data_IF_122612219235
#
_entry.id   IF_122612219235
#
_cell.length_a   1.000
_cell.length_b   1.000
_cell.length_c   1.000
_cell.angle_alpha   90.00
_cell.angle_beta   90.00
_cell.angle_gamma   90.00
#
_symmetry.space_group_name_H-M   'P 1'
#
loop_
_entity.id
_entity.type
_entity.pdbx_description
1 polymer ?
#
# COMPACT_ATOMS: atom_id res chain seq x y z
N UNK A 1 17.01 -86.25 15.79
CA UNK A 1 17.00 -85.75 14.61
C UNK A 1 17.82 -84.26 15.14
N UNK A 2 18.71 -84.36 15.47
CA UNK A 2 20.18 -84.18 14.68
C UNK A 2 20.27 -83.24 13.65
N UNK A 3 21.12 -81.77 13.59
CA UNK A 3 22.60 -81.73 14.03
C UNK A 3 22.18 -80.28 13.81
N UNK A 4 23.06 -79.40 14.63
CA UNK A 4 24.61 -79.51 14.94
C UNK A 4 24.89 -78.17 13.83
N UNK A 5 25.50 -76.83 13.99
CA UNK A 5 26.64 -76.23 15.01
C UNK A 5 27.52 -75.20 14.51
N UNK A 6 27.17 -74.01 15.16
CA UNK A 6 28.28 -73.41 15.68
C UNK A 6 29.84 -72.80 14.88
N UNK A 7 30.66 -71.99 15.24
CA UNK A 7 30.54 -70.49 14.83
C UNK A 7 32.53 -70.18 14.22
N UNK A 8 32.52 -68.55 15.16
CA UNK A 8 33.39 -68.31 14.01
C UNK A 8 35.15 -68.13 13.96
N UNK A 9 35.81 -67.27 13.18
CA UNK A 9 37.36 -66.79 13.80
C UNK A 9 37.94 -66.26 12.29
N UNK A 10 38.30 -64.70 12.37
CA UNK A 10 39.49 -63.66 12.42
C UNK A 10 40.73 -64.24 11.71
N UNK A 11 41.39 -64.09 11.58
CA UNK A 11 42.39 -62.73 10.80
C UNK A 11 43.90 -62.89 10.35
N UNK A 12 44.10 -61.92 8.84
CA UNK A 12 45.39 -61.20 9.08
C UNK A 12 46.30 -62.08 7.85
N UNK A 13 47.52 -61.88 7.47
CA UNK A 13 48.17 -60.63 7.42
C UNK A 13 48.85 -60.48 5.82
N UNK A 14 49.81 -58.97 6.33
CA UNK A 14 51.60 -59.05 5.13
C UNK A 14 51.50 -59.38 3.80
N UNK A 15 52.43 -58.28 2.63
CA UNK A 15 53.97 -57.45 3.59
C UNK A 15 54.15 -57.04 1.97
N UNK A 16 55.60 -57.29 1.36
CA UNK A 16 55.73 -55.79 0.86
C UNK A 16 56.85 -55.78 -0.50
N UNK A 17 57.48 -54.60 -0.68
CA UNK A 17 58.60 -54.43 -1.50
C UNK A 17 58.66 -54.16 -2.67
N UNK A 18 59.22 -53.14 -3.89
CA UNK A 18 60.70 -52.92 -3.58
C UNK A 18 60.34 -52.03 -5.01
N UNK A 19 61.45 -50.65 -4.72
CA UNK A 19 63.03 -50.36 -4.31
C UNK A 19 63.42 -50.30 -5.86
N UNK A 20 64.50 -49.55 -5.97
CA UNK A 20 65.20 -48.79 -6.83
C UNK A 20 65.20 -46.79 -7.69
N UNK A 21 66.07 -46.09 -7.17
CA UNK A 21 66.49 -44.95 -8.22
C UNK A 21 67.29 -45.77 -8.96
N UNK A 22 68.19 -44.66 -9.34
CA UNK A 22 68.19 -43.20 -10.36
C UNK A 22 68.97 -42.71 -11.19
N UNK A 23 68.46 -41.24 -11.52
CA UNK A 23 69.69 -40.70 -12.40
C UNK A 23 69.15 -40.14 -13.72
N UNK A 24 68.94 -39.22 -14.72
CA UNK A 24 69.84 -37.96 -14.51
C UNK A 24 69.47 -36.98 -15.07
N UNK A 25 70.02 -35.56 -14.56
CA UNK A 25 69.95 -34.22 -15.13
C UNK A 25 69.42 -33.69 -16.57
N UNK A 26 69.27 -32.61 -16.71
CA UNK A 26 69.33 -31.00 -16.50
C UNK A 26 67.84 -30.04 -17.63
N UNK A 27 68.35 -29.02 -17.13
CA UNK A 27 67.22 -28.27 -16.94
C UNK A 27 66.50 -27.36 -18.41
N UNK A 28 65.51 -26.86 -18.44
CA UNK A 28 65.24 -26.03 -19.72
C UNK A 28 63.58 -24.93 -19.32
N UNK A 29 64.05 -23.59 -19.18
CA UNK A 29 63.08 -22.64 -19.22
C UNK A 29 61.76 -22.16 -18.67
N UNK A 30 61.83 -22.05 -17.12
CA UNK A 30 60.52 -21.00 -17.05
C UNK A 30 60.52 -19.63 -17.77
N UNK A 31 59.66 -19.51 -18.24
CA UNK A 31 58.91 -18.41 -19.11
C UNK A 31 57.84 -18.17 -17.61
N UNK A 32 58.71 -16.88 -17.46
CA UNK A 32 57.68 -15.98 -16.46
C UNK A 32 56.59 -15.56 -17.28
N UNK A 33 55.42 -15.83 -17.48
CA UNK A 33 54.37 -15.27 -18.10
C UNK A 33 53.50 -13.76 -17.56
N UNK A 34 54.23 -12.87 -17.69
CA UNK A 34 53.79 -11.55 -16.65
C UNK A 34 52.01 -11.52 -17.14
N UNK A 35 51.91 -11.50 -16.10
CA UNK A 35 50.28 -11.86 -15.81
C UNK A 35 49.94 -9.99 -15.76
N UNK A 36 49.65 -9.07 -16.58
CA UNK A 36 49.87 -7.46 -16.78
C UNK A 36 48.21 -7.43 -16.22
N UNK A 37 48.09 -7.79 -14.86
CA UNK A 37 46.81 -7.46 -14.19
C UNK A 37 46.95 -5.59 -14.02
N UNK A 38 46.82 -5.06 -15.31
CA UNK A 38 46.42 -3.43 -15.11
C UNK A 38 45.23 -2.92 -13.99
N UNK A 39 45.65 -2.45 -13.46
CA UNK A 39 44.49 -1.80 -12.55
C UNK A 39 43.45 -1.90 -13.49
N UNK A 40 42.02 -2.26 -13.07
CA UNK A 40 40.74 -2.19 -13.89
C UNK A 40 39.91 -0.98 -13.01
N UNK A 41 40.54 0.21 -14.31
CA UNK A 41 39.56 1.14 -13.29
C UNK A 41 38.18 1.16 -13.51
N UNK A 42 37.63 1.63 -12.06
CA UNK A 42 36.26 1.66 -12.28
C UNK A 42 35.58 2.47 -13.47
N UNK A 43 34.78 1.83 -14.26
CA UNK A 43 34.21 2.33 -14.72
C UNK A 43 32.60 3.06 -14.00
N UNK A 44 33.02 4.54 -14.53
CA UNK A 44 32.14 5.26 -13.84
C UNK A 44 30.37 4.86 -14.07
N UNK A 45 29.94 4.07 -13.58
CA UNK A 45 28.45 3.70 -13.38
C UNK A 45 27.96 4.57 -13.27
N UNK A 46 26.94 5.04 -14.28
CA UNK A 46 26.21 6.29 -13.41
C UNK A 46 25.33 6.06 -12.38
N UNK A 47 25.78 6.72 -10.96
CA UNK A 47 25.48 6.65 -9.40
C UNK A 47 23.88 7.18 -9.56
N UNK A 48 23.54 7.99 -10.56
CA UNK A 48 21.98 8.15 -10.59
C UNK A 48 20.94 7.68 -10.88
N UNK A 49 21.19 6.44 -11.77
CA UNK A 49 20.29 5.79 -12.33
C UNK A 49 19.54 5.06 -10.62
N UNK A 50 20.23 4.66 -9.70
CA UNK A 50 18.90 3.89 -8.63
C UNK A 50 17.99 5.05 -8.46
N UNK A 51 18.19 6.29 -8.45
CA UNK A 51 17.75 7.36 -7.84
C UNK A 51 16.23 7.53 -8.22
N UNK A 52 16.34 7.74 -10.04
CA UNK A 52 15.56 7.76 -10.97
C UNK A 52 14.70 6.73 -10.91
N UNK A 53 14.96 5.57 -10.85
CA UNK A 53 13.84 4.07 -10.54
C UNK A 53 12.91 4.39 -9.52
N UNK A 54 13.71 4.78 -8.25
CA UNK A 54 12.38 5.04 -7.03
C UNK A 54 11.81 6.49 -7.22
N UNK A 55 12.16 6.94 -7.56
CA UNK A 55 11.09 8.31 -8.06
C UNK A 55 10.00 7.75 -9.06
N UNK A 56 10.16 6.92 -10.28
CA UNK A 56 9.80 6.81 -10.91
C UNK A 56 8.83 5.58 -10.31
N UNK A 57 8.64 5.12 -9.30
CA UNK A 57 7.58 3.98 -8.88
C UNK A 57 6.89 4.89 -8.45
N UNK A 58 7.25 6.09 -7.28
CA UNK A 58 6.24 6.82 -7.30
C UNK A 58 5.25 7.48 -7.82
N UNK A 59 6.14 8.25 -8.85
CA UNK A 59 5.47 8.69 -9.91
C UNK A 59 4.16 8.39 -10.93
N UNK A 60 4.24 6.54 -10.97
CA UNK A 60 3.32 5.54 -11.15
C UNK A 60 2.29 5.04 -10.64
N UNK A 61 2.85 5.12 -8.87
CA UNK A 61 1.65 4.94 -8.30
C UNK A 61 0.54 5.87 -8.03
N UNK A 62 1.24 7.45 -8.32
CA UNK A 62 0.28 8.37 -8.63
C UNK A 62 -0.55 7.85 -10.03
N UNK A 63 0.27 8.18 -10.94
CA UNK A 63 -0.74 8.16 -12.44
C UNK A 63 -1.67 7.10 -12.10
N UNK A 64 -1.34 5.94 -11.90
CA UNK A 64 -2.58 4.73 -11.57
C UNK A 64 -3.41 5.33 -11.00
N UNK A 65 -3.07 5.58 -9.46
CA UNK A 65 -4.82 6.21 -8.93
C UNK A 65 -5.46 7.27 -9.16
N UNK A 66 -4.69 8.59 -9.70
CA UNK A 66 -5.38 9.64 -10.76
C UNK A 66 -6.01 9.44 -12.38
N UNK A 67 -5.20 8.00 -12.84
CA UNK A 67 -5.49 7.60 -14.34
C UNK A 67 -6.98 6.86 -13.87
N UNK A 68 -6.52 6.10 -12.82
CA UNK A 68 -8.14 5.11 -12.77
C UNK A 68 -9.19 5.35 -12.41
N UNK A 69 -9.20 6.90 -11.72
CA UNK A 69 -10.14 7.69 -11.49
C UNK A 69 -10.90 8.83 -12.58
N UNK A 70 -9.83 9.08 -13.77
CA UNK A 70 -9.72 9.82 -14.38
C UNK A 70 -10.86 9.15 -15.61
N UNK A 71 -10.49 7.58 -15.90
CA UNK A 71 -10.82 6.86 -16.74
C UNK A 71 -12.34 6.30 -16.21
N UNK A 72 -12.83 6.53 -15.18
CA UNK A 72 -14.18 5.96 -14.41
C UNK A 72 -15.10 7.31 -14.69
N UNK A 73 -14.43 8.39 -14.49
CA UNK A 73 -15.24 9.55 -13.99
C UNK A 73 -15.27 10.08 -16.10
N UNK A 74 -14.57 9.60 -16.71
CA UNK A 74 -14.85 9.91 -18.15
C UNK A 74 -15.96 8.52 -18.79
N UNK A 75 -15.71 8.01 -18.24
CA UNK A 75 -16.41 6.77 -18.86
C UNK A 75 -18.20 7.09 -18.45
N UNK A 76 -18.36 7.53 -17.03
CA UNK A 76 -19.74 7.99 -16.49
C UNK A 76 -19.63 9.25 -18.02
N UNK A 77 -19.13 10.04 -17.89
CA UNK A 77 -19.46 11.31 -18.40
C UNK A 77 -20.07 11.39 -20.34
N UNK A 78 -19.15 10.11 -20.83
CA UNK A 78 -19.46 9.81 -21.92
C UNK A 78 -20.81 8.99 -22.02
N UNK A 79 -21.16 8.43 -21.11
CA UNK A 79 -22.13 7.47 -20.62
C UNK A 79 -23.45 8.62 -20.44
N UNK A 80 -23.09 9.76 -20.00
CA UNK A 80 -24.71 10.68 -20.00
C UNK A 80 -24.75 10.88 -21.28
N UNK A 81 -27.14 10.38 -21.07
CA UNK A 81 -27.43 11.29 -22.20
C UNK A 81 -27.32 12.35 -22.69
N UNK A 82 -27.02 13.69 -21.34
CA UNK A 82 -26.75 14.88 -22.00
C UNK A 82 -25.60 15.39 -21.30
N UNK A 83 -24.51 14.94 -21.65
CA UNK A 83 -23.04 15.70 -20.64
C UNK A 83 -23.32 16.95 -20.49
N UNK A 84 -23.29 17.88 -19.45
CA UNK A 84 -22.71 18.66 -18.82
C UNK A 84 -21.44 19.28 -19.05
N UNK A 85 -20.68 20.18 -19.85
CA UNK A 85 -19.42 20.41 -19.82
C UNK A 85 -18.84 19.56 -21.01
N UNK A 86 -17.51 20.09 -21.03
CA UNK A 86 -16.68 19.20 -21.61
C UNK A 86 -15.99 18.17 -21.03
N UNK A 87 -14.89 17.54 -21.51
CA UNK A 87 -14.28 16.34 -20.60
C UNK A 87 -13.22 16.63 -19.68
N UNK A 88 -13.20 18.38 -19.99
CA UNK A 88 -12.06 18.70 -18.86
C UNK A 88 -12.61 19.11 -17.28
N UNK A 89 -14.15 19.22 -17.64
CA UNK A 89 -15.06 18.94 -16.65
C UNK A 89 -14.94 17.79 -15.99
N UNK A 90 -14.48 16.77 -16.60
CA UNK A 90 -14.66 15.33 -15.86
C UNK A 90 -12.93 15.31 -15.40
N UNK A 91 -12.25 15.51 -15.60
CA UNK A 91 -11.13 15.65 -15.65
C UNK A 91 -10.71 16.47 -14.44
N UNK A 92 -10.99 17.45 -13.83
CA UNK A 92 -11.01 18.42 -12.54
C UNK A 92 -12.10 17.67 -11.40
N UNK A 93 -12.76 16.90 -11.95
CA UNK A 93 -13.67 16.32 -11.04
C UNK A 93 -12.49 14.98 -10.63
N UNK A 94 -11.95 14.23 -11.46
CA UNK A 94 -10.93 13.06 -11.56
C UNK A 94 -9.86 13.69 -10.00
N UNK A 95 -9.39 15.24 -10.86
CA UNK A 95 -8.19 15.38 -9.81
C UNK A 95 -9.26 15.48 -8.38
N UNK A 96 -10.18 16.35 -8.35
CA UNK A 96 -10.44 16.65 -6.79
C UNK A 96 -10.88 15.47 -5.80
N UNK A 97 -11.53 13.89 -7.02
CA UNK A 97 -11.87 12.81 -6.52
C UNK A 97 -10.43 12.27 -5.41
N UNK A 98 -9.33 12.52 -6.42
CA UNK A 98 -8.28 11.56 -5.92
C UNK A 98 -7.38 12.80 -4.96
N UNK A 99 -7.24 13.83 -4.74
CA UNK A 99 -7.35 14.81 -3.80
C UNK A 99 -7.89 14.32 -3.15
N UNK A 100 -9.67 14.15 -2.55
CA UNK A 100 -10.59 13.80 -1.70
C UNK A 100 -10.28 12.68 -0.69
N UNK A 101 -9.60 11.52 -1.87
CA UNK A 101 -8.87 9.99 -1.47
C UNK A 101 -7.45 10.64 -0.64
N UNK A 102 -6.77 11.68 -0.41
CA UNK A 102 -6.10 11.97 0.28
C UNK A 102 -6.50 12.71 1.59
N UNK A 103 -7.48 13.07 1.89
CA UNK A 103 -8.41 13.71 2.67
C UNK A 103 -7.86 15.20 2.71
N UNK A 104 -8.27 15.29 1.47
CA UNK A 104 -7.98 17.33 1.21
C UNK A 104 -8.89 17.80 1.13
N UNK A 105 -9.59 19.04 2.05
CA UNK A 105 -10.96 19.72 1.70
C UNK A 105 -11.18 20.28 0.50
N UNK A 106 -12.40 19.66 0.12
CA UNK A 106 -13.43 20.17 -1.13
C UNK A 106 -14.34 20.93 -0.68
N UNK A 107 -14.23 22.34 -1.51
CA UNK A 107 -15.55 23.21 -1.49
C UNK A 107 -16.34 23.06 -2.84
N UNK A 108 -17.33 23.22 -2.86
CA UNK A 108 -18.37 23.15 -4.11
C UNK A 108 -18.48 25.01 -3.89
N UNK A 109 -18.60 25.77 -4.85
CA UNK A 109 -18.23 27.13 -5.14
C UNK A 109 -19.72 27.48 -5.40
N UNK A 110 -20.19 26.48 -6.35
CA UNK A 110 -21.38 27.25 -7.02
C UNK A 110 -22.61 26.16 -6.15
N UNK A 111 -23.14 26.77 -5.03
CA UNK A 111 -24.59 26.68 -4.42
C UNK A 111 -25.70 27.56 -4.95
N UNK A 112 -26.87 27.43 -4.63
CA UNK A 112 -28.22 27.97 -4.55
C UNK A 112 -28.02 28.93 -3.46
N UNK A 113 -27.61 28.91 -2.36
CA UNK A 113 -27.39 30.21 -1.78
C UNK A 113 -26.10 30.98 -2.07
N UNK A 114 -25.10 30.86 -3.00
CA UNK A 114 -23.90 31.51 -3.07
C UNK A 114 -22.93 31.07 -2.36
N UNK A 115 -23.02 30.55 -0.76
CA UNK A 115 -22.15 30.14 -0.01
C UNK A 115 -21.14 28.96 -0.68
N UNK A 116 -19.94 29.23 -0.42
CA UNK A 116 -19.11 27.59 -0.32
C UNK A 116 -19.50 26.63 0.47
N UNK A 117 -20.14 25.78 -0.09
CA UNK A 117 -19.68 24.32 0.69
C UNK A 117 -19.39 23.27 1.03
N UNK A 118 -18.71 22.80 1.94
CA UNK A 118 -17.45 21.88 2.43
C UNK A 118 -18.24 20.62 2.09
N UNK A 119 -17.02 19.71 1.27
CA UNK A 119 -17.59 18.70 1.02
C UNK A 119 -17.21 17.59 2.11
N UNK A 120 -17.79 17.09 3.63
CA UNK A 120 -17.37 16.69 4.37
C UNK A 120 -17.18 15.73 4.91
N UNK A 121 -17.47 14.32 4.14
CA UNK A 121 -17.25 13.38 4.01
C UNK A 121 -16.28 12.79 2.89
N UNK A 122 -14.99 12.19 2.96
CA UNK A 122 -14.17 11.14 2.80
C UNK A 122 -14.43 10.24 2.57
N UNK A 123 -14.99 9.73 1.16
CA UNK A 123 -15.11 8.03 1.30
C UNK A 123 -13.90 7.43 1.05
N UNK A 124 -14.07 6.72 2.46
CA UNK A 124 -12.80 5.58 3.23
C UNK A 124 -12.24 4.51 1.96
N UNK A 125 -12.96 4.14 1.21
CA UNK A 125 -13.10 2.86 0.03
C UNK A 125 -12.30 3.79 -0.95
N UNK A 126 -11.88 5.68 -1.01
CA UNK A 126 -11.33 6.38 -2.34
C UNK A 126 -9.83 5.88 -1.58
N UNK A 127 -9.79 6.25 -0.07
CA UNK A 127 -8.64 6.45 0.81
C UNK A 127 -7.50 5.32 0.66
N UNK A 128 -8.30 4.00 0.42
CA UNK A 128 -7.63 2.69 0.16
C UNK A 128 -6.55 2.40 -1.07
N UNK A 129 -7.00 3.39 -1.89
CA UNK A 129 -6.44 3.13 -3.87
C UNK A 129 -4.93 4.15 -3.33
N UNK A 130 -4.74 5.17 -2.86
CA UNK A 130 -3.62 5.62 -2.56
C UNK A 130 -2.81 5.27 -1.44
N UNK A 131 -3.25 4.54 -0.36
CA UNK A 131 -2.05 4.00 0.39
C UNK A 131 -1.99 2.59 0.10
N UNK A 132 -2.64 1.62 -0.74
CA UNK A 132 -2.16 0.66 -1.33
C UNK A 132 -1.07 0.92 -2.76
N UNK A 133 -1.44 1.71 -3.36
CA UNK A 133 -0.26 2.33 -4.73
C UNK A 133 1.10 2.41 -3.84
N UNK A 134 0.95 3.73 -2.81
CA UNK A 134 2.17 4.38 -2.30
C UNK A 134 2.76 2.96 -1.50
N UNK A 135 1.88 2.14 -0.51
CA UNK A 135 2.65 1.22 0.37
C UNK A 135 2.99 -0.20 -0.68
N UNK A 136 2.50 -0.52 -2.11
CA UNK A 136 2.91 -1.39 -3.11
C UNK A 136 3.96 -1.01 -3.56
N UNK A 137 4.50 0.56 -4.07
CA UNK A 137 5.59 1.13 -4.31
C UNK A 137 6.46 1.20 -3.55
N UNK A 138 6.50 1.21 -2.06
CA UNK A 138 7.83 1.31 -1.26
C UNK A 138 7.90 -0.22 -0.84
N UNK A 139 6.92 -1.16 -0.71
CA UNK A 139 7.43 -2.32 -0.85
C UNK A 139 8.08 -3.29 -1.83
N UNK A 140 7.75 -2.62 -3.12
CA UNK A 140 8.22 -2.84 -4.66
C UNK A 140 9.80 -2.98 -4.24
N UNK A 141 9.80 -1.68 -4.14
CA UNK A 141 11.40 -1.14 -4.08
C UNK A 141 12.51 -1.14 -3.25
N UNK A 142 11.74 -1.92 -1.90
CA UNK A 142 12.64 -2.27 -0.80
C UNK A 142 13.10 -4.24 -0.88
N UNK A 143 12.17 -4.82 -1.60
CA UNK A 143 12.37 -6.40 -2.32
C UNK A 143 13.57 -6.92 -2.67
N UNK A 144 14.04 -5.55 -3.74
CA UNK A 144 15.06 -5.76 -4.74
C UNK A 144 16.62 -6.15 -3.88
N UNK A 145 16.98 -5.94 -2.46
CA UNK A 145 18.10 -5.67 -2.32
C UNK A 145 17.95 -5.61 -0.32
N UNK A 146 19.01 -6.48 0.28
CA UNK A 146 18.94 -6.10 2.23
C UNK A 146 19.05 -4.84 2.13
N UNK A 147 18.19 -4.25 3.21
CA UNK A 147 17.90 -3.10 3.53
C UNK A 147 18.56 -2.85 4.97
N UNK A 148 19.60 -1.50 4.85
CA UNK A 148 19.68 -1.11 6.38
C UNK A 148 18.43 0.22 5.99
N UNK A 149 18.49 0.64 7.62
CA UNK A 149 17.90 2.00 7.55
C UNK A 149 17.69 3.16 6.93
N UNK A 150 19.41 3.42 6.75
CA UNK A 150 19.70 4.87 6.03
C UNK A 150 19.19 3.95 4.27
N UNK A 151 19.14 3.29 3.92
CA UNK A 151 18.54 3.04 2.01
C UNK A 151 16.49 3.04 2.59
N UNK A 152 16.03 2.58 3.28
CA UNK A 152 15.34 2.53 3.31
C UNK A 152 14.05 4.13 3.92
N UNK A 153 14.74 4.60 4.12
CA UNK A 153 14.29 6.47 4.39
C UNK A 153 14.41 6.75 3.40
N UNK A 154 15.68 6.44 2.58
CA UNK A 154 15.95 6.97 0.81
C UNK A 154 15.18 6.95 -0.29
N UNK A 155 14.58 5.29 -0.02
CA UNK A 155 13.26 4.54 -0.83
C UNK A 155 11.75 5.35 -0.18
N UNK A 156 11.78 5.41 0.78
CA UNK A 156 10.44 5.71 1.56
C UNK A 156 10.03 7.86 0.63
N UNK A 157 11.64 8.14 1.05
CA UNK A 157 11.62 9.65 0.18
C UNK A 157 11.80 9.70 -1.07
N UNK A 158 12.61 8.81 -1.63
CA UNK A 158 12.66 8.95 -3.42
C UNK A 158 11.20 8.57 -3.78
N UNK A 159 10.37 7.30 -3.53
CA UNK A 159 8.88 7.34 -3.47
C UNK A 159 8.09 8.23 -3.32
N UNK A 160 8.20 8.71 -2.35
CA UNK A 160 7.10 10.30 -1.40
C UNK A 160 7.47 11.32 -2.58
N UNK A 161 8.48 11.58 -3.07
CA UNK A 161 9.36 12.60 -4.23
C UNK A 161 8.52 12.52 -5.07
N UNK A 162 8.47 10.77 -6.24
CA UNK A 162 8.30 11.34 -7.45
C UNK A 162 6.21 11.05 -6.99
N UNK A 163 6.29 11.01 -5.90
CA UNK A 163 4.14 10.50 -6.05
C UNK A 163 3.69 12.38 -5.79
N UNK A 164 4.73 12.85 -5.00
CA UNK A 164 4.23 14.58 -4.57
C UNK A 164 4.29 15.35 -5.49
N UNK A 165 5.37 14.96 -6.49
CA UNK A 165 5.15 15.60 -7.73
C UNK A 165 4.18 15.73 -8.71
N UNK A 166 3.73 14.50 -8.83
CA UNK A 166 1.85 14.24 -9.44
C UNK A 166 1.31 15.01 -8.79
N UNK A 167 1.25 14.88 -7.26
CA UNK A 167 0.05 15.64 -6.54
C UNK A 167 0.22 16.45 -6.68
N UNK A 168 1.17 17.35 -6.75
CA UNK A 168 1.05 18.91 -7.28
C UNK A 168 0.66 19.58 -7.89
N UNK A 169 0.97 18.58 -9.34
CA UNK A 169 0.49 18.85 -10.24
C UNK A 169 -0.99 18.81 -10.43
N UNK A 170 -1.71 18.40 -9.74
CA UNK A 170 -3.19 17.00 -9.49
C UNK A 170 -3.61 19.06 -8.55
N UNK A 171 -2.77 19.23 -7.46
CA UNK A 171 -3.72 20.46 -6.69
C UNK A 171 -3.81 21.26 -7.73
N UNK A 172 -2.73 21.80 -8.80
CA UNK A 172 -2.78 23.14 -9.56
C UNK A 172 -4.00 22.47 -10.46
N UNK A 173 -3.66 21.59 -10.91
CA UNK A 173 -4.90 21.29 -12.33
C UNK A 173 -6.21 21.28 -11.73
N UNK A 174 -6.52 20.70 -10.44
CA UNK A 174 -7.75 21.10 -9.51
C UNK A 174 -7.85 22.49 -8.95
N UNK A 175 -6.91 23.38 -8.78
CA UNK A 175 -7.55 24.68 -8.24
C UNK A 175 -8.11 25.51 -9.63
N UNK A 176 -8.02 25.14 -11.19
CA UNK A 176 -8.97 25.65 -12.12
C UNK A 176 -10.16 25.24 -12.02
N UNK A 177 -10.55 23.95 -11.29
CA UNK A 177 -11.88 23.38 -11.56
C UNK A 177 -13.19 24.04 -10.42
N UNK A 178 -14.45 23.36 -10.47
CA UNK A 178 -15.34 23.68 -10.47
C UNK A 178 -15.53 23.50 -8.27
N UNK A 179 -14.62 22.41 -8.49
CA UNK A 179 -14.33 22.00 -6.84
C UNK A 179 -13.01 22.77 -6.97
N UNK A 180 -13.37 23.65 -5.58
CA UNK A 180 -12.27 24.45 -5.14
C UNK A 180 -11.23 23.49 -4.23
N UNK A 181 -9.84 23.02 -4.19
CA UNK A 181 -9.36 22.98 -3.44
C UNK A 181 -8.48 23.53 -2.76
N UNK A 182 -8.32 24.40 -1.54
CA UNK A 182 -7.62 24.83 -0.78
C UNK A 182 -6.03 24.15 -0.65
N UNK A 183 -5.18 25.14 -1.40
CA UNK A 183 -3.75 24.35 -1.62
C UNK A 183 -2.64 23.62 -0.40
N UNK A 184 -2.64 24.85 0.50
CA UNK A 184 -2.13 24.28 1.44
C UNK A 184 -2.73 23.41 2.36
N UNK A 185 -3.76 22.90 2.61
CA UNK A 185 -4.48 21.74 3.63
C UNK A 185 -4.22 20.87 2.29
N UNK A 186 -4.54 20.53 0.79
CA UNK A 186 -4.37 19.33 0.17
C UNK A 186 -2.90 19.10 0.37
N UNK A 187 -1.57 20.15 0.08
CA UNK A 187 -0.55 19.71 0.57
C UNK A 187 0.09 18.90 1.94
N UNK A 188 -0.99 19.80 2.33
CA UNK A 188 -0.61 18.90 3.87
C UNK A 188 -0.87 17.93 4.18
N UNK A 189 -2.18 17.16 4.00
CA UNK A 189 -2.99 15.82 3.77
C UNK A 189 -2.54 15.11 2.91
N UNK A 190 -1.79 15.86 1.50
CA UNK A 190 -0.47 14.67 0.54
C UNK A 190 0.40 14.23 0.88
N UNK A 191 0.94 15.06 1.59
CA UNK A 191 2.46 14.98 2.77
C UNK A 191 2.13 14.04 3.48
N UNK A 192 1.32 14.07 4.55
CA UNK A 192 1.31 13.51 5.45
C UNK A 192 1.09 12.19 5.45
N UNK A 193 -0.45 12.01 4.47
CA UNK A 193 -1.02 10.17 4.17
C UNK A 193 0.47 9.59 3.14
N UNK A 194 1.10 10.42 2.52
CA UNK A 194 1.97 9.68 1.48
C UNK A 194 3.47 9.41 2.58
N UNK A 195 3.72 9.93 3.46
CA UNK A 195 4.85 9.64 4.83
C UNK A 195 4.37 9.25 5.55
N UNK A 196 3.23 8.87 5.98
CA UNK A 196 2.26 7.93 6.81
C UNK A 196 2.62 6.57 6.35
N UNK A 197 2.08 6.59 5.13
CA UNK A 197 2.23 4.84 4.83
C UNK A 197 3.20 4.75 4.13
N UNK A 198 4.54 5.51 3.52
CA UNK A 198 5.84 5.25 3.50
C UNK A 198 6.54 4.45 4.29
N UNK A 199 6.32 5.20 5.75
CA UNK A 199 6.88 4.43 6.81
C UNK A 199 6.21 3.50 7.41
N UNK A 200 5.09 3.11 7.38
CA UNK A 200 4.01 2.14 7.64
C UNK A 200 4.72 1.26 7.10
N UNK A 201 4.42 0.90 5.63
CA UNK A 201 5.33 -0.01 4.42
C UNK A 201 6.97 -0.26 4.86
N UNK A 202 7.61 0.73 5.13
CA UNK A 202 9.09 0.42 5.81
C UNK A 202 9.06 -0.08 6.61
N UNK A 203 8.17 -0.12 7.94
CA UNK A 203 8.21 -0.47 9.17
C UNK A 203 7.92 -2.28 9.17
N UNK A 204 6.53 -2.48 8.20
CA UNK A 204 6.28 -3.83 7.74
C UNK A 204 7.44 -4.77 6.85
N UNK A 205 8.17 -4.22 6.17
CA UNK A 205 9.30 -4.87 5.03
C UNK A 205 10.32 -4.91 6.06
N UNK A 206 10.57 -3.98 7.11
CA UNK A 206 12.21 -4.65 7.68
C UNK A 206 12.09 -5.55 8.61
N UNK A 207 11.08 -6.14 8.91
CA UNK A 207 10.18 -6.71 10.69
C UNK A 207 9.82 -5.43 11.48
N UNK A 208 9.29 -5.53 12.23
CA UNK A 208 9.14 -5.10 13.51
C UNK A 208 10.60 -4.62 14.16
N UNK A 209 10.99 -3.83 14.74
CA UNK A 209 12.22 -3.42 14.99
C UNK A 209 12.18 -4.65 16.34
N UNK A 210 13.38 -5.22 16.22
CA UNK A 210 13.93 -6.13 16.62
C UNK A 210 14.54 -6.07 18.43
N UNK A 211 15.28 -6.98 18.52
CA UNK A 211 15.14 -7.57 20.28
C UNK A 211 14.35 -7.11 21.67
N UNK A 212 14.60 -5.32 21.62
CA UNK A 212 14.42 -4.66 22.50
C UNK A 212 13.27 -4.59 23.68
N UNK A 213 12.08 -5.23 22.77
CA UNK A 213 11.14 -5.94 23.34
C UNK A 213 10.44 -7.62 23.48
N UNK A 214 11.60 -8.36 23.11
CA UNK A 214 11.61 -9.78 24.03
C UNK A 214 11.68 -9.90 25.51
N UNK A 215 10.73 -8.73 25.86
CA UNK A 215 10.05 -8.99 27.01
C UNK A 215 8.67 -10.03 26.64
N UNK A 216 8.47 -10.59 27.94
CA UNK A 216 7.27 -11.16 27.94
C UNK A 216 6.23 -10.72 27.38
N UNK A 217 6.38 -9.08 27.59
CA UNK A 217 5.32 -7.85 27.04
C UNK A 217 5.23 -7.90 25.77
N UNK A 218 6.39 -8.23 24.81
CA UNK A 218 6.53 -8.13 23.12
C UNK A 218 6.05 -9.11 22.95
N UNK A 219 5.86 -10.68 23.60
CA UNK A 219 5.95 -11.91 22.83
C UNK A 219 3.87 -11.71 23.70
N UNK A 220 4.06 -11.17 24.19
CA UNK A 220 1.89 -10.72 24.14
C UNK A 220 1.28 -10.24 23.62
N UNK A 221 2.58 -8.76 22.97
CA UNK A 221 1.53 -7.85 22.80
C UNK A 221 1.17 -8.33 21.29
N UNK A 222 2.49 -9.00 20.44
CA UNK A 222 1.85 -9.12 18.53
C UNK A 222 0.70 -10.56 19.03
N UNK A 223 0.47 -11.33 19.67
CA UNK A 223 -0.96 -11.86 19.58
C UNK A 223 -2.29 -10.82 20.00
N UNK A 224 -1.86 -9.49 21.09
CA UNK A 224 -2.71 -8.90 21.50
C UNK A 224 -3.60 -7.93 20.15
N UNK A 225 -2.36 -7.33 19.83
CA UNK A 225 -2.37 -6.95 18.59
C UNK A 225 -3.18 -7.28 17.27
N UNK A 226 -3.02 -8.52 17.73
CA UNK A 226 -3.76 -9.29 15.80
C UNK A 226 -5.06 -9.34 17.14
N UNK A 227 -5.60 -10.19 18.28
CA UNK A 227 -6.39 -10.04 18.59
C UNK A 227 -7.50 -8.69 18.56
N UNK A 228 -7.23 -7.78 19.16
CA UNK A 228 -7.77 -6.25 18.47
C UNK A 228 -7.94 -6.08 17.62
N UNK A 229 -7.08 -6.36 16.40
CA UNK A 229 -7.06 -6.23 14.76
C UNK A 229 -8.61 -7.21 14.57
N UNK A 230 -8.21 -8.73 14.91
CA UNK A 230 -9.21 -9.56 14.48
C UNK A 230 -10.66 -8.79 15.05
N UNK A 231 -10.68 -8.40 16.34
CA UNK A 231 -12.64 -8.14 17.05
C UNK A 231 -12.73 -7.09 16.23
N UNK A 232 -11.81 -5.40 16.53
CA UNK A 232 -12.14 -4.44 14.79
C UNK A 232 -12.37 -4.64 13.71
N UNK A 233 -11.96 -6.10 13.07
CA UNK A 233 -12.42 -6.77 12.14
C UNK A 233 -13.57 -7.62 12.07
N UNK A 234 -14.15 -7.44 13.04
CA UNK A 234 -15.63 -8.71 13.30
C UNK A 234 -16.80 -7.33 13.62
N UNK A 235 -16.14 -6.15 14.45
CA UNK A 235 -16.89 -5.17 14.36
C UNK A 235 -17.88 -4.48 13.53
N UNK A 236 -16.67 -4.32 12.10
CA UNK A 236 -17.00 -3.77 11.05
C UNK A 236 -17.31 -4.49 10.43
N UNK A 237 -17.24 -5.61 10.29
CA UNK A 237 -18.24 -6.57 9.26
C UNK A 237 -19.50 -6.71 9.87
N UNK A 238 -19.30 -6.62 11.16
CA UNK A 238 -21.08 -6.27 11.92
C UNK A 238 -21.98 -4.91 11.27
N UNK A 239 -21.47 -4.08 11.74
CA UNK A 239 -21.85 -2.80 11.03
C UNK A 239 -21.79 -3.01 9.30
N UNK A 240 -21.08 -3.72 8.58
CA UNK A 240 -21.37 -3.71 7.43
C UNK A 240 -22.58 -4.32 6.73
N UNK A 241 -22.72 -5.72 7.77
CA UNK A 241 -23.99 -6.55 7.61
C UNK A 241 -24.79 -5.97 7.72
N UNK A 242 -25.14 -5.06 9.15
CA UNK A 242 -26.12 -4.31 9.25
C UNK A 242 -26.42 -3.25 8.05
N UNK A 243 -25.59 -2.48 7.72
CA UNK A 243 -25.86 -1.62 6.58
C UNK A 243 -26.42 -2.08 5.31
N UNK A 244 -25.84 -3.36 5.39
CA UNK A 244 -26.71 -4.28 3.77
C UNK A 244 -28.05 -5.17 4.05
N UNK A 245 -28.05 -5.35 5.69
CA UNK A 245 -29.23 -5.76 6.12
C UNK A 245 -30.53 -4.65 6.03
N UNK A 246 -30.20 -3.34 6.11
CA UNK A 246 -30.91 -1.91 6.46
C UNK A 246 -31.27 -1.73 4.88
N UNK A 247 -30.35 -1.61 3.99
CA UNK A 247 -30.28 -1.20 2.59
C UNK A 247 -31.26 -1.79 1.92
N UNK A 248 -31.09 -3.77 2.31
CA UNK A 248 -32.18 -4.99 1.82
C UNK A 248 -33.65 -4.69 2.56
N UNK A 249 -33.92 -4.11 3.50
CA UNK A 249 -35.16 -4.02 4.30
C UNK A 249 -35.93 -2.68 3.82
N UNK A 250 -34.92 -2.15 3.05
CA UNK A 250 -35.95 -1.10 2.30
C UNK A 250 -35.09 -0.43 1.30
N UNK A 251 -35.54 -1.34 0.44
CA UNK A 251 -35.08 -1.66 -0.87
C UNK A 251 -35.26 -0.50 -1.45
N UNK A 252 -37.26 -0.28 -1.33
CA UNK A 252 -37.92 1.02 -2.36
C UNK A 252 -37.87 2.13 -1.78
N UNK A 253 -37.33 2.41 -1.03
CA UNK A 253 -37.15 3.34 -0.69
C UNK A 253 -35.36 3.88 -0.99
N UNK A 254 -34.60 3.13 -1.28
CA UNK A 254 -33.49 3.00 -1.41
C UNK A 254 -33.14 3.30 -3.17
N UNK A 255 -34.06 2.70 -4.13
CA UNK A 255 -33.90 2.71 -5.43
C UNK A 255 -34.88 4.27 -5.32
N UNK A 256 -35.98 4.66 -5.19
CA UNK A 256 -36.47 5.60 -5.23
C UNK A 256 -35.28 7.00 -4.57
N UNK A 257 -34.59 6.94 -3.55
CA UNK A 257 -33.43 7.54 -3.71
C UNK A 257 -32.54 7.80 -4.72
N UNK A 258 -32.23 6.50 -5.05
CA UNK A 258 -31.17 6.37 -5.93
C UNK A 258 -31.62 6.98 -7.65
N UNK A 259 -32.92 6.95 -7.92
CA UNK A 259 -33.78 7.29 -8.84
C UNK A 259 -34.11 8.86 -8.91
N UNK A 260 -33.98 9.46 -7.87
CA UNK A 260 -34.12 10.97 -7.66
C UNK A 260 -33.14 11.42 -7.68
N UNK A 261 -32.14 10.96 -7.27
CA UNK A 261 -30.61 11.48 -7.12
C UNK A 261 -29.64 11.19 -8.64
N UNK A 262 -30.32 9.99 -9.36
CA UNK A 262 -29.17 9.77 -10.20
C UNK A 262 -29.96 9.66 -11.70
N UNK A 263 -31.29 9.93 -11.72
CA UNK A 263 -32.17 10.34 -13.00
C UNK A 263 -31.48 9.86 -13.91
N UNK A 264 -30.73 9.96 -15.21
CA UNK A 264 -30.13 8.88 -16.04
C UNK A 264 -29.45 7.84 -15.84
N UNK A 265 -29.06 6.50 -16.44
CA UNK A 265 -28.50 5.44 -16.16
C UNK A 265 -27.12 5.87 -15.76
N UNK A 266 -26.28 6.77 -16.33
CA UNK A 266 -24.75 7.41 -16.16
C UNK A 266 -24.90 7.77 -14.46
N UNK A 267 -25.74 8.82 -14.25
CA UNK A 267 -26.53 9.20 -12.38
C UNK A 267 -26.60 7.87 -11.59
N UNK A 268 -27.38 7.74 -12.26
CA UNK A 268 -27.78 5.94 -10.89
C UNK A 268 -26.78 5.12 -10.74
N UNK A 269 -25.57 5.01 -12.01
CA UNK A 269 -24.06 4.43 -11.92
C UNK A 269 -23.14 5.01 -11.18
N UNK A 270 -23.09 6.21 -11.39
CA UNK A 270 -22.29 7.62 -10.18
C UNK A 270 -22.77 7.63 -8.85
N UNK A 271 -24.05 7.41 -8.72
CA UNK A 271 -23.91 7.16 -7.12
C UNK A 271 -24.17 6.19 -6.52
N UNK A 272 -24.15 4.78 -7.51
CA UNK A 272 -23.94 3.73 -6.99
C UNK A 272 -22.40 3.27 -6.51
N UNK A 273 -22.16 3.57 -7.45
CA UNK A 273 -20.18 3.70 -7.15
C UNK A 273 -19.58 4.67 -6.36
N UNK A 274 -20.91 5.73 -5.76
CA UNK A 274 -20.20 6.74 -4.64
C UNK A 274 -20.71 6.15 -3.38
N UNK A 275 -21.97 5.40 -2.96
CA UNK A 275 -22.38 4.60 -2.32
C UNK A 275 -21.19 3.67 -1.59
N UNK A 276 -20.81 2.79 -2.71
CA UNK A 276 -20.09 1.61 -2.92
C UNK A 276 -18.41 2.51 -1.81
N UNK A 277 -18.12 3.29 -2.62
CA UNK A 277 -16.87 3.98 -1.86
C UNK A 277 -17.17 4.55 -0.36
N UNK A 278 -18.66 5.17 0.13
CA UNK A 278 -19.12 5.57 1.13
C UNK A 278 -19.01 3.90 2.19
N UNK A 279 -18.78 3.16 1.63
CA UNK A 279 -19.71 1.61 2.49
C UNK A 279 -18.79 1.28 3.65
N UNK A 280 -17.53 1.81 3.29
CA UNK A 280 -16.61 1.84 4.90
C UNK A 280 -17.16 2.44 5.82
N UNK A 281 -17.24 3.91 5.46
CA UNK A 281 -17.88 5.04 6.22
C UNK A 281 -19.05 4.48 7.01
N UNK A 282 -20.27 4.00 6.21
CA UNK A 282 -21.52 3.34 6.62
C UNK A 282 -21.01 2.08 7.82
N UNK A 283 -20.23 1.25 7.45
CA UNK A 283 -19.66 0.39 8.70
C UNK A 283 -19.22 0.67 9.87
N UNK A 284 -18.63 1.79 9.60
CA UNK A 284 -18.09 2.21 10.84
C UNK A 284 -19.28 3.20 11.62
N UNK A 285 -20.44 3.67 10.92
CA UNK A 285 -21.39 4.52 11.64
C UNK A 285 -22.33 3.60 11.91
N UNK A 286 -22.61 2.50 11.28
CA UNK A 286 -23.33 1.27 11.34
C UNK A 286 -22.85 0.52 13.16
N UNK A 287 -21.33 0.11 13.11
CA UNK A 287 -21.27 -0.30 14.56
C UNK A 287 -21.06 0.68 15.77
N UNK A 288 -20.57 1.86 14.89
CA UNK A 288 -20.81 3.06 16.36
C UNK A 288 -22.28 2.83 16.95
N UNK A 289 -23.40 3.15 16.06
CA UNK A 289 -24.59 3.13 16.58
C UNK A 289 -24.75 2.04 17.11
N UNK A 290 -24.72 0.55 16.65
CA UNK A 290 -24.96 -0.16 17.04
C UNK A 290 -24.24 -0.76 18.62
N UNK A 291 -23.25 -0.24 18.74
CA UNK A 291 -22.37 -0.93 19.87
C UNK A 291 -22.86 0.62 21.25
N UNK A 292 -24.28 1.80 20.48
CA UNK A 292 -24.67 2.55 21.47
C UNK A 292 -23.44 3.22 21.77
N UNK A 293 -24.65 4.21 22.98
CA UNK A 293 -24.08 5.15 24.23
C UNK A 293 -23.59 3.57 25.15
N UNK A 294 -22.52 3.75 25.45
CA UNK A 294 -22.17 1.96 26.14
C UNK A 294 -22.44 1.90 27.56
N UNK A 295 -23.91 1.94 27.88
CA UNK A 295 -25.11 1.86 28.90
C UNK A 295 -25.03 2.77 30.41
N UNK A 296 -25.94 2.96 30.45
CA UNK A 296 -26.96 3.77 31.44
C UNK A 296 -26.50 3.46 32.78
N UNK A 297 -25.93 4.55 33.78
CA UNK A 297 -25.69 4.04 34.84
C UNK A 297 -26.32 3.79 36.06
N UNK A 298 -26.67 2.03 36.66
CA UNK A 298 -26.97 1.17 37.42
C UNK A 298 -25.49 1.66 38.50
N UNK A 299 -26.45 1.67 39.85
CA UNK A 299 -25.49 2.55 40.68
C UNK A 299 -24.18 2.25 41.21
N UNK A 300 -23.39 1.07 40.47
CA UNK A 300 -21.91 0.78 40.72
C UNK A 300 -21.37 0.29 39.40
N UNK A 301 -20.60 0.97 38.70
CA UNK A 301 -19.05 0.89 38.14
C UNK A 301 -19.30 1.17 36.87
N UNK A 302 -18.73 2.03 36.16
CA UNK A 302 -18.19 2.35 34.77
C UNK A 302 -16.99 1.53 34.27
N UNK A 303 -17.09 0.62 33.81
CA UNK A 303 -15.36 0.59 32.99
C UNK A 303 -15.44 1.04 31.84
N UNK A 304 -14.51 1.90 31.69
CA UNK A 304 -13.79 2.51 30.48
C UNK A 304 -12.33 1.66 30.38
#
# INVERSE_FOLDING_TARGET
MSHLTEPPSSPHPDGPAEGGAPGTDVPGTDVPGTDVSGPRRPRPSRAWRPHLVLVLGGLVAAALGLGFLAVVVLLLWTGSPSPQGGPEGALHVAAALWLLGHGAELTRSSTVSGEPVPVELTPLLLVALPLWLVGRAVRNALAEEPTGRARAVRVAASVAAGYLLVGAAAVHYASYGPLRVDPPSAGAWLLGTTAAVSVVAVWMSQGRPGPALRGTAGACAAPAVRAAGLGVAVLLAGGLALTLLAVGLHGEEYQEGVEQLGGDWSGRTAVALLTLALLPNAAVWATSYGLGPGFTLGSAGVVG
#
